data_IF_089817145424
#
_entry.id   IF_089817145424
#
_cell.length_a   1.000
_cell.length_b   1.000
_cell.length_c   1.000
_cell.angle_alpha   90.00
_cell.angle_beta   90.00
_cell.angle_gamma   90.00
#
_symmetry.space_group_name_H-M   'P 1'
#
loop_
_entity.id
_entity.type
_entity.pdbx_description
1 polymer ?
#
# COMPACT_ATOMS: atom_id res chain seq x y z
N UNK A 1 -18.01 -30.90 -14.55
CA UNK A 1 -16.74 -30.15 -15.22
C UNK A 1 -17.30 -28.43 -15.33
N UNK A 2 -18.49 -28.17 -16.02
CA UNK A 2 -19.03 -27.15 -15.88
C UNK A 2 -19.39 -26.12 -15.24
N UNK A 3 -20.29 -26.78 -13.89
CA UNK A 3 -20.96 -26.00 -12.94
C UNK A 3 -19.27 -25.54 -11.89
N UNK A 4 -18.40 -25.96 -12.28
CA UNK A 4 -17.17 -25.63 -11.02
C UNK A 4 -16.19 -24.79 -12.04
N UNK A 5 -16.34 -24.86 -13.45
CA UNK A 5 -15.99 -23.52 -14.08
C UNK A 5 -16.58 -22.66 -13.96
N UNK A 6 -17.68 -22.54 -14.15
CA UNK A 6 -18.18 -21.30 -13.63
C UNK A 6 -18.21 -20.65 -12.31
N UNK A 7 -18.16 -21.33 -11.27
CA UNK A 7 -18.23 -20.70 -10.36
C UNK A 7 -16.41 -20.19 -10.38
N UNK A 8 -15.26 -20.91 -10.70
CA UNK A 8 -14.05 -20.87 -10.47
C UNK A 8 -14.27 -18.59 -11.26
N UNK A 9 -14.60 -18.96 -12.70
CA UNK A 9 -14.94 -17.60 -13.21
C UNK A 9 -15.78 -16.48 -12.83
N UNK A 10 -16.84 -17.07 -12.12
CA UNK A 10 -17.44 -15.81 -11.07
C UNK A 10 -16.72 -15.48 -9.99
N UNK A 11 -15.85 -16.25 -9.63
CA UNK A 11 -14.37 -16.05 -8.36
C UNK A 11 -13.55 -15.14 -8.31
N UNK A 12 -13.15 -15.09 -10.30
CA UNK A 12 -11.73 -14.03 -10.68
C UNK A 12 -12.66 -12.89 -11.10
N UNK A 13 -13.70 -13.04 -11.18
CA UNK A 13 -14.60 -11.37 -11.71
C UNK A 13 -15.38 -11.10 -10.47
N UNK A 14 -15.01 -11.33 -9.76
CA UNK A 14 -15.75 -10.94 -7.96
C UNK A 14 -13.90 -10.31 -7.81
N UNK A 15 -13.04 -10.99 -7.34
CA UNK A 15 -11.67 -10.50 -7.17
C UNK A 15 -11.48 -9.06 -7.87
N UNK A 16 -11.14 -9.38 -9.37
CA UNK A 16 -11.12 -8.23 -10.29
C UNK A 16 -11.88 -6.97 -10.11
N UNK A 17 -12.92 -6.89 -10.19
CA UNK A 17 -14.45 -6.34 -9.84
C UNK A 17 -14.22 -5.35 -8.03
N UNK A 18 -14.18 -6.44 -7.29
CA UNK A 18 -13.55 -5.41 -5.72
C UNK A 18 -12.11 -5.07 -5.82
N UNK A 19 -11.06 -6.08 -5.99
CA UNK A 19 -9.93 -5.19 -5.86
C UNK A 19 -9.49 -4.89 -6.69
N UNK A 20 -9.89 -4.54 -8.12
CA UNK A 20 -9.77 -3.71 -9.43
C UNK A 20 -10.15 -2.00 -8.92
N UNK A 21 -11.04 -2.00 -8.42
CA UNK A 21 -11.84 -1.01 -8.47
C UNK A 21 -11.47 0.29 -6.89
N UNK A 22 -10.68 -0.82 -5.96
CA UNK A 22 -10.41 -0.44 -4.51
C UNK A 22 -9.06 -0.40 -4.51
N UNK A 23 -8.16 -0.86 -5.52
CA UNK A 23 -6.34 -0.94 -5.28
C UNK A 23 -6.27 -0.03 -6.78
N UNK A 24 -6.61 -0.12 -7.63
CA UNK A 24 -6.49 0.29 -9.03
C UNK A 24 -7.50 1.29 -9.98
N UNK A 25 -8.65 1.94 -9.26
CA UNK A 25 -9.73 2.88 -9.55
C UNK A 25 -8.93 3.60 -10.67
N UNK A 26 -7.88 4.25 -10.71
CA UNK A 26 -7.25 5.42 -11.52
C UNK A 26 -7.05 4.59 -12.96
N UNK A 27 -6.84 3.04 -13.15
CA UNK A 27 -6.62 2.88 -14.40
C UNK A 27 -8.19 2.09 -15.17
N UNK A 28 -9.19 2.41 -14.11
CA UNK A 28 -10.10 1.61 -15.16
C UNK A 28 -10.89 2.91 -15.69
N UNK A 29 -11.93 2.41 -16.53
CA UNK A 29 -12.64 3.67 -17.95
C UNK A 29 -13.19 4.72 -17.18
N UNK A 30 -12.89 5.70 -17.59
CA UNK A 30 -13.70 7.02 -17.40
C UNK A 30 -13.14 7.59 -15.03
N UNK A 31 -12.00 6.62 -15.60
CA UNK A 31 -11.27 7.53 -14.12
C UNK A 31 -10.67 9.17 -14.14
N UNK A 32 -10.60 9.76 -13.43
CA UNK A 32 -9.83 11.07 -12.78
C UNK A 32 -7.95 11.45 -13.71
N UNK A 33 -7.48 10.01 -13.65
CA UNK A 33 -6.44 10.22 -14.19
C UNK A 33 -6.28 11.26 -15.44
N UNK A 34 -6.54 11.85 -16.31
CA UNK A 34 -6.09 12.62 -17.43
C UNK A 34 -6.02 13.78 -16.81
N UNK A 35 -7.00 14.02 -15.77
CA UNK A 35 -6.99 15.70 -15.36
C UNK A 35 -6.13 15.74 -13.83
N UNK A 36 -5.66 14.76 -13.32
CA UNK A 36 -4.38 14.66 -11.79
C UNK A 36 -3.16 15.45 -13.13
N UNK A 37 -2.75 16.43 -11.94
CA UNK A 37 -1.76 17.04 -12.24
C UNK A 37 0.04 16.48 -11.99
N UNK A 38 0.85 16.18 -12.88
CA UNK A 38 2.02 15.70 -12.81
C UNK A 38 2.76 16.26 -11.24
N UNK A 39 3.53 15.95 -10.54
CA UNK A 39 4.28 16.54 -9.39
C UNK A 39 5.85 17.00 -10.01
N UNK A 40 5.86 17.65 -11.20
CA UNK A 40 7.24 18.18 -11.01
C UNK A 40 8.44 18.89 -10.61
N UNK A 41 9.98 18.34 -10.31
CA UNK A 41 11.00 18.63 -9.57
C UNK A 41 11.91 18.37 -10.16
N UNK A 42 12.88 19.17 -10.65
CA UNK A 42 13.90 19.07 -11.36
C UNK A 42 13.78 17.94 -12.75
N UNK A 43 13.07 18.50 -13.40
CA UNK A 43 12.38 17.79 -14.65
C UNK A 43 12.13 15.84 -14.06
N UNK A 44 11.70 15.97 -13.36
CA UNK A 44 11.13 14.38 -12.99
C UNK A 44 9.66 14.42 -12.30
N UNK A 45 8.72 13.46 -12.70
CA UNK A 45 7.58 13.44 -12.13
C UNK A 45 7.77 12.50 -11.15
N UNK A 46 7.36 13.34 -9.82
CA UNK A 46 7.64 12.11 -8.41
C UNK A 46 6.06 11.93 -8.05
N UNK A 47 5.08 12.46 -8.24
CA UNK A 47 3.91 12.69 -8.00
C UNK A 47 2.60 12.99 -8.99
N UNK A 48 1.69 12.45 -8.60
CA UNK A 48 0.42 13.60 -9.24
C UNK A 48 -0.70 13.52 -8.57
N UNK A 49 -1.31 14.58 -8.52
CA UNK A 49 -1.60 15.74 -7.69
C UNK A 49 -3.27 16.12 -8.37
N UNK A 50 -4.33 15.93 -7.67
CA UNK A 50 -5.40 16.06 -7.66
C UNK A 50 -5.81 17.72 -8.15
N UNK A 51 -6.72 18.34 -9.06
CA UNK A 51 -6.53 19.43 -9.48
C UNK A 51 -7.08 20.56 -8.45
N UNK A 52 -8.64 19.63 -7.77
CA UNK A 52 -8.47 20.75 -6.60
C UNK A 52 -7.26 20.82 -5.56
N UNK A 53 -6.41 19.91 -5.23
CA UNK A 53 -5.84 19.63 -3.68
C UNK A 53 -4.47 20.63 -4.60
N UNK A 54 -4.16 20.77 -5.93
CA UNK A 54 -3.22 21.43 -6.81
C UNK A 54 -3.62 23.34 -6.15
N UNK A 55 -5.04 23.26 -6.82
CA UNK A 55 -5.46 24.71 -6.31
C UNK A 55 -5.17 25.54 -5.08
N UNK A 56 -5.91 24.67 -3.80
CA UNK A 56 -5.33 24.87 -2.60
C UNK A 56 -3.99 24.95 -2.21
N UNK A 57 -3.10 24.00 -2.88
CA UNK A 57 -1.48 23.70 -2.55
C UNK A 57 -1.30 25.30 -3.32
N UNK A 58 -1.40 25.49 -4.36
CA UNK A 58 -1.15 26.98 -4.95
C UNK A 58 -1.37 28.57 -4.24
N UNK A 59 -2.76 28.01 -4.03
CA UNK A 59 -3.17 29.02 -3.17
C UNK A 59 -2.51 29.70 -2.19
N UNK A 60 -2.55 28.45 -1.19
CA UNK A 60 -2.14 28.62 0.03
C UNK A 60 -0.70 28.37 0.73
N UNK A 61 0.20 27.73 0.28
CA UNK A 61 1.21 27.64 -0.06
C UNK A 61 2.32 28.63 -1.26
N UNK A 62 1.86 29.50 -1.54
CA UNK A 62 2.59 30.41 -3.18
C UNK A 62 4.54 29.78 -2.73
N UNK A 63 4.65 30.18 -1.65
CA UNK A 63 6.31 30.11 -1.16
C UNK A 63 6.96 28.45 -1.20
N UNK A 64 6.11 27.42 -1.57
CA UNK A 64 6.71 26.37 -2.01
C UNK A 64 5.82 25.65 -3.19
N UNK A 65 4.75 25.68 -3.74
CA UNK A 65 4.17 25.71 -5.03
C UNK A 65 3.79 26.24 -5.69
N UNK A 66 4.01 26.32 -7.05
CA UNK A 66 3.80 26.72 -8.41
C UNK A 66 3.09 26.04 -9.32
N UNK A 67 2.35 26.47 -10.23
CA UNK A 67 2.12 25.53 -11.37
C UNK A 67 2.77 25.80 -12.61
N UNK A 68 3.52 24.74 -13.19
CA UNK A 68 4.43 24.91 -13.99
C UNK A 68 3.90 25.39 -15.48
N UNK A 69 4.80 25.44 -16.62
CA UNK A 69 4.54 26.10 -17.67
C UNK A 69 3.37 25.84 -18.33
N UNK A 70 2.06 26.53 -18.77
CA UNK A 70 0.52 26.39 -19.24
C UNK A 70 -0.51 25.72 -18.16
N UNK A 71 -0.07 25.74 -16.89
CA UNK A 71 -0.89 25.39 -15.92
C UNK A 71 -1.23 24.00 -16.00
N UNK A 72 -0.20 22.89 -16.38
CA UNK A 72 -0.24 21.83 -16.76
C UNK A 72 0.60 20.74 -15.41
N UNK A 73 1.32 20.96 -14.85
CA UNK A 73 1.52 20.62 -13.81
C UNK A 73 2.16 21.77 -12.47
N UNK A 74 2.22 20.61 -11.14
CA UNK A 74 2.64 21.34 -9.91
C UNK A 74 4.06 21.02 -10.17
N UNK A 75 4.74 22.38 -9.54
CA UNK A 75 6.29 22.19 -9.58
C UNK A 75 6.18 22.89 -8.13
N UNK A 76 8.17 23.34 -7.85
CA UNK A 76 8.48 24.21 -6.43
C UNK A 76 8.54 25.61 -7.14
N UNK A 77 8.41 26.36 -6.07
CA UNK A 77 8.27 27.54 -6.01
C UNK A 77 9.89 28.36 -6.72
N UNK A 78 10.08 29.50 -7.43
CA UNK A 78 11.29 29.73 -8.08
C UNK A 78 12.72 30.00 -7.05
N UNK A 79 13.57 29.53 -7.35
CA UNK A 79 14.42 29.48 -6.22
C UNK A 79 14.51 28.27 -4.95
N UNK A 80 13.48 27.83 -4.66
CA UNK A 80 13.46 26.50 -4.28
C UNK A 80 14.07 25.36 -4.35
N UNK A 81 14.98 24.78 -4.03
CA UNK A 81 16.11 23.37 -4.49
C UNK A 81 17.10 22.75 -3.21
N UNK A 82 17.52 21.27 -3.63
CA UNK A 82 17.59 20.89 -2.95
C UNK A 82 17.23 20.18 -2.04
N UNK A 83 17.72 18.93 -1.45
CA UNK A 83 16.63 17.86 -0.20
C UNK A 83 15.95 18.10 0.95
N UNK A 84 17.32 19.49 1.34
CA UNK A 84 16.95 19.87 2.75
C UNK A 84 16.30 21.13 2.47
N UNK A 85 16.51 22.15 1.97
CA UNK A 85 15.29 23.24 2.04
C UNK A 85 14.10 23.15 1.62
N UNK A 86 13.75 22.19 0.32
CA UNK A 86 12.49 21.47 0.12
C UNK A 86 11.87 21.12 1.23
N UNK A 87 12.33 20.06 2.01
CA UNK A 87 11.71 18.79 2.94
C UNK A 87 11.62 20.17 3.85
N UNK A 88 12.34 20.72 4.67
CA UNK A 88 11.33 22.24 5.23
C UNK A 88 10.57 23.23 4.76
N UNK A 89 10.67 23.54 3.66
CA UNK A 89 9.40 24.08 3.32
C UNK A 89 7.88 23.19 2.89
N UNK A 90 8.03 21.61 3.07
CA UNK A 90 7.03 21.14 2.86
C UNK A 90 6.88 21.01 4.29
N UNK A 91 7.48 20.72 5.30
CA UNK A 91 7.19 20.82 6.78
C UNK A 91 6.59 21.86 7.11
N UNK A 92 6.95 22.53 6.97
CA UNK A 92 6.06 23.88 7.23
C UNK A 92 4.78 24.45 6.65
N UNK A 93 4.91 24.23 5.27
CA UNK A 93 3.35 24.22 4.26
C UNK A 93 2.45 23.33 5.06
N UNK A 94 2.89 21.90 5.06
CA UNK A 94 1.80 21.25 6.06
C UNK A 94 1.30 21.33 7.02
N UNK A 95 2.20 21.27 7.84
CA UNK A 95 1.84 22.05 9.29
C UNK A 95 1.01 23.06 9.21
N UNK A 96 0.81 24.02 8.66
CA UNK A 96 0.17 25.22 8.48
C UNK A 96 -1.41 24.70 7.82
N UNK A 97 -1.26 24.07 6.75
CA UNK A 97 -2.91 23.28 6.27
C UNK A 97 -3.86 22.53 7.60
N UNK A 98 -2.21 22.04 8.31
CA UNK A 98 -3.14 20.84 9.39
C UNK A 98 -3.32 21.56 10.21
N UNK A 99 -2.59 22.91 10.50
CA UNK A 99 -3.17 23.87 11.65
C UNK A 99 -4.74 24.30 11.42
N UNK A 100 -4.99 24.92 9.74
CA UNK A 100 -6.12 25.52 9.52
C UNK A 100 -6.99 24.44 9.14
N UNK A 101 -6.99 23.46 9.18
CA UNK A 101 -7.43 22.49 9.36
C UNK A 101 -8.23 22.26 7.93
N UNK A 102 -7.17 22.82 6.90
CA UNK A 102 -7.43 22.29 5.37
C UNK A 102 -8.06 20.93 4.71
N UNK A 103 -7.08 20.16 5.10
CA UNK A 103 -7.63 18.98 4.92
C UNK A 103 -7.40 17.67 5.86
N UNK A 104 -8.66 17.42 5.94
CA UNK A 104 -9.20 16.13 6.84
C UNK A 104 -8.30 15.10 7.69
N UNK A 105 -7.38 14.52 6.38
CA UNK A 105 -6.03 13.89 6.56
C UNK A 105 -5.21 14.13 6.96
N UNK A 106 -4.78 15.21 7.15
CA UNK A 106 -3.88 16.35 8.05
C UNK A 106 -4.26 16.39 9.13
N UNK A 107 -5.70 16.63 9.67
CA UNK A 107 -5.62 16.70 10.91
C UNK A 107 -5.78 15.34 12.06
N UNK A 108 -6.58 14.45 11.02
CA UNK A 108 -6.73 13.37 11.76
C UNK A 108 -6.15 11.96 11.45
N UNK A 109 -4.86 12.05 10.40
CA UNK A 109 -4.09 10.97 9.85
C UNK A 109 -3.04 11.52 10.09
N UNK A 110 -2.63 12.79 10.46
CA UNK A 110 -0.54 12.99 11.22
C UNK A 110 -0.05 11.81 12.43
N UNK A 111 0.87 11.81 11.81
CA UNK A 111 1.58 10.28 12.37
C UNK A 111 3.01 10.88 13.36
N UNK A 112 3.58 12.03 12.72
CA UNK A 112 4.90 12.47 13.27
C UNK A 112 6.18 11.24 11.86
N UNK A 113 5.77 10.95 11.04
CA UNK A 113 6.36 10.02 10.25
C UNK A 113 6.63 10.72 9.19
N UNK A 114 7.61 10.62 8.47
CA UNK A 114 8.44 11.08 7.06
C UNK A 114 8.52 10.42 6.12
N UNK A 115 8.03 10.44 5.24
CA UNK A 115 8.20 9.60 4.00
C UNK A 115 8.87 10.71 3.09
N UNK A 116 10.13 9.96 2.40
CA UNK A 116 10.67 10.24 1.28
C UNK A 116 10.18 9.91 -0.39
N UNK A 117 9.72 11.72 -1.13
CA UNK A 117 9.73 11.16 -2.26
C UNK A 117 10.86 10.83 -3.14
N UNK A 118 11.00 9.81 -3.72
CA UNK A 118 12.33 9.53 -4.28
C UNK A 118 12.11 8.59 -5.56
N UNK A 119 13.22 9.75 -6.54
CA UNK A 119 13.31 8.93 -7.83
C UNK A 119 13.05 7.43 -8.27
N UNK A 120 12.19 6.28 -8.64
CA UNK A 120 12.13 5.30 -9.09
C UNK A 120 13.20 4.69 -9.57
N UNK A 121 13.96 5.44 -10.69
CA UNK A 121 15.61 4.86 -11.12
C UNK A 121 16.53 4.75 -10.56
N UNK A 122 16.43 5.42 -9.57
CA UNK A 122 17.92 5.55 -8.86
C UNK A 122 17.95 5.17 -6.80
N UNK A 123 16.41 5.28 -6.62
CA UNK A 123 16.27 5.45 -5.21
C UNK A 123 16.54 7.00 -4.02
N UNK A 124 17.18 7.96 -5.18
CA UNK A 124 17.63 8.78 -4.72
C UNK A 124 16.63 9.79 -4.35
N UNK A 125 16.59 9.95 -2.33
CA UNK A 125 15.39 11.39 -2.27
C UNK A 125 15.47 12.43 -2.51
N UNK A 126 14.68 12.99 -3.00
CA UNK A 126 13.95 14.48 -3.49
C UNK A 126 13.74 15.22 -2.26
N UNK A 127 13.18 14.91 -1.96
CA UNK A 127 12.89 15.36 -0.34
C UNK A 127 11.26 14.83 0.59
N UNK A 128 11.44 14.68 1.91
CA UNK A 128 10.73 14.15 2.44
C UNK A 128 9.53 15.15 3.04
N UNK A 129 8.52 14.33 3.59
CA UNK A 129 7.36 15.03 3.75
C UNK A 129 6.63 14.24 5.04
N UNK A 130 5.50 14.74 5.59
CA UNK A 130 4.88 13.60 6.79
C UNK A 130 3.92 12.73 6.00
N UNK A 131 3.71 11.78 6.48
CA UNK A 131 3.27 10.68 6.06
C UNK A 131 1.78 10.59 5.63
N UNK A 132 0.77 11.23 6.46
CA UNK A 132 -0.27 12.07 6.01
C UNK A 132 -0.45 12.87 4.69
N UNK A 133 0.59 13.56 4.27
CA UNK A 133 0.70 14.39 3.23
C UNK A 133 0.83 13.57 2.41
N UNK A 134 1.27 12.68 1.77
CA UNK A 134 2.02 11.86 1.23
C UNK A 134 1.47 11.93 0.11
N UNK A 135 -0.17 11.50 0.32
CA UNK A 135 -1.17 11.39 -0.97
C UNK A 135 -1.90 12.30 -1.52
N UNK A 136 -1.88 13.51 -0.61
CA UNK A 136 -1.99 14.76 -1.23
C UNK A 136 -1.12 15.20 -2.57
N UNK A 137 0.36 14.78 -2.67
CA UNK A 137 1.24 15.01 -3.19
C UNK A 137 1.43 14.13 -4.37
N UNK A 138 0.47 12.75 -4.06
CA UNK A 138 0.54 11.57 -5.08
C UNK A 138 1.96 11.04 -4.89
N UNK A 139 2.81 11.22 -4.37
CA UNK A 139 3.81 10.47 -4.28
C UNK A 139 4.30 9.18 -4.13
N UNK A 140 5.33 8.04 -5.23
CA UNK A 140 5.19 6.91 -4.06
C UNK A 140 5.35 6.67 -2.50
N UNK A 141 4.66 5.55 -2.38
CA UNK A 141 4.85 5.23 -0.76
C UNK A 141 5.30 3.70 -0.85
N UNK A 142 6.23 3.34 0.31
CA UNK A 142 6.33 1.84 0.07
C UNK A 142 6.30 1.57 1.22
N UNK A 143 5.39 0.16 1.45
CA UNK A 143 5.33 -1.17 2.72
C UNK A 143 6.00 -1.78 3.01
N UNK A 144 5.83 -2.77 3.61
CA UNK A 144 5.92 -4.00 3.79
C UNK A 144 4.98 -4.52 4.55
N UNK A 145 4.84 -6.00 3.90
CA UNK A 145 3.37 -6.96 4.46
C UNK A 145 4.20 -8.10 4.38
N UNK A 146 3.96 -9.27 5.79
CA UNK A 146 3.81 -10.53 5.51
C UNK A 146 3.12 -11.41 5.32
N UNK A 147 2.93 -12.49 4.85
CA UNK A 147 1.60 -13.10 4.79
C UNK A 147 2.67 -14.58 5.74
N UNK A 148 1.76 -14.76 6.87
CA UNK A 148 1.95 -15.81 7.39
C UNK A 148 1.46 -17.16 7.19
N UNK A 149 1.84 -18.17 7.06
CA UNK A 149 1.11 -19.52 6.75
C UNK A 149 1.47 -20.55 7.24
N UNK A 150 0.53 -21.68 7.33
CA UNK A 150 1.08 -22.89 8.23
C UNK A 150 1.01 -23.66 7.08
N UNK A 151 1.67 -24.83 6.90
CA UNK A 151 1.40 -26.11 5.88
C UNK A 151 1.13 -27.03 6.28
N UNK A 152 0.96 -27.60 5.23
CA UNK A 152 0.31 -29.47 5.48
C UNK A 152 1.02 -30.32 6.32
N UNK A 153 0.70 -31.29 7.21
CA UNK A 153 1.27 -32.07 7.92
C UNK A 153 1.89 -33.40 7.33
N UNK A 154 1.65 -33.32 5.89
CA UNK A 154 2.23 -34.51 5.02
C UNK A 154 3.30 -34.78 4.92
N UNK A 155 3.86 -33.48 5.22
CA UNK A 155 5.23 -32.74 4.59
C UNK A 155 5.49 -32.40 3.56
N UNK A 156 4.75 -32.61 2.63
CA UNK A 156 4.57 -31.40 1.19
C UNK A 156 5.18 -30.02 1.11
N UNK A 157 5.32 -29.30 2.56
CA UNK A 157 5.33 -28.18 2.39
C UNK A 157 4.48 -26.88 1.82
N UNK A 158 3.73 -27.67 1.65
CA UNK A 158 2.09 -27.06 0.85
C UNK A 158 1.50 -25.91 1.75
N UNK A 159 0.67 -24.93 1.42
CA UNK A 159 0.46 -23.94 2.53
C UNK A 159 -0.96 -24.50 2.23
N UNK A 160 -1.22 -24.43 3.69
CA UNK A 160 -2.91 -24.90 3.93
C UNK A 160 -3.86 -23.86 4.36
N UNK A 161 -3.59 -22.96 5.42
CA UNK A 161 -3.98 -21.73 5.78
C UNK A 161 -3.13 -20.67 6.27
N UNK A 162 -2.98 -19.69 6.17
CA UNK A 162 -2.78 -18.24 6.35
C UNK A 162 -3.49 -17.68 7.75
N UNK A 163 -2.76 -16.70 8.50
CA UNK A 163 -3.16 -15.90 9.66
C UNK A 163 -3.76 -14.72 9.05
N UNK A 164 -4.57 -14.09 9.48
CA UNK A 164 -5.24 -12.50 8.73
C UNK A 164 -4.87 -12.43 10.56
N UNK A 165 -4.62 -10.67 10.66
CA UNK A 165 -5.06 -9.72 11.47
C UNK A 165 -6.35 -9.10 11.42
N UNK A 166 -7.32 -8.60 12.75
CA UNK A 166 -8.51 -7.84 12.64
C UNK A 166 -7.57 -6.60 13.21
N UNK A 167 -7.97 -5.52 12.31
CA UNK A 167 -7.32 -3.71 12.75
C UNK A 167 -8.08 -3.76 13.95
N UNK A 168 -7.53 -3.20 14.81
CA UNK A 168 -8.00 -2.28 16.24
C UNK A 168 -8.89 -1.38 15.45
N UNK A 169 -10.00 -0.85 16.23
CA UNK A 169 -10.98 -0.19 16.13
C UNK A 169 -10.39 1.53 16.50
N UNK A 170 -9.14 1.56 17.00
CA UNK A 170 -8.88 2.87 17.11
C UNK A 170 -7.84 3.25 16.25
N UNK A 171 -7.39 2.30 15.19
CA UNK A 171 -6.71 2.70 13.75
C UNK A 171 -6.87 4.20 13.36
N UNK A 172 -6.57 5.00 12.78
CA UNK A 172 -7.04 5.94 12.37
C UNK A 172 -6.99 6.18 10.58
N UNK A 173 -6.41 4.45 9.85
CA UNK A 173 -7.08 4.03 8.64
C UNK A 173 -7.90 2.68 8.49
N UNK A 174 -8.55 2.19 8.05
CA UNK A 174 -9.01 0.76 7.91
C UNK A 174 -9.56 0.39 8.99
N UNK A 175 -9.71 0.78 10.52
CA UNK A 175 -10.72 0.46 11.37
C UNK A 175 -11.19 -0.68 11.13
N UNK A 176 -10.85 -1.71 12.03
CA UNK A 176 -12.23 -3.31 12.35
C UNK A 176 -11.76 -4.05 11.11
N UNK A 177 -10.87 -3.36 9.78
CA UNK A 177 -10.55 -4.81 8.88
C UNK A 177 -9.82 -5.72 8.65
N UNK A 178 -10.01 -6.85 8.04
CA UNK A 178 -9.15 -7.65 7.71
C UNK A 178 -8.09 -7.30 7.44
N UNK A 179 -6.60 -7.66 7.74
CA UNK A 179 -5.26 -7.00 6.99
C UNK A 179 -4.47 -7.92 7.34
N UNK A 180 -3.53 -8.63 6.49
CA UNK A 180 -2.43 -9.50 6.44
C UNK A 180 -1.85 -9.62 8.03
N UNK A 181 -1.04 -10.90 8.29
CA UNK A 181 -0.68 -11.02 9.02
C UNK A 181 0.17 -9.93 10.30
N UNK A 182 0.64 -9.37 9.52
CA UNK A 182 1.61 -8.06 9.73
C UNK A 182 1.77 -6.69 8.10
N UNK A 183 1.81 -5.72 9.01
CA UNK A 183 1.82 -4.62 7.68
C UNK A 183 2.43 -3.10 7.84
N UNK A 184 3.30 -2.71 7.83
CA UNK A 184 4.22 -1.72 8.17
C UNK A 184 4.71 -0.66 6.93
N UNK A 185 4.27 0.89 7.48
CA UNK A 185 4.90 1.61 6.03
C UNK A 185 6.62 1.67 6.39
N UNK A 186 7.28 2.16 5.16
CA UNK A 186 8.56 2.28 5.43
C UNK A 186 8.79 3.62 5.46
N UNK A 187 9.28 4.32 6.36
CA UNK A 187 9.71 5.70 7.11
C UNK A 187 10.94 6.19 6.06
N UNK A 188 11.33 7.37 6.17
CA UNK A 188 12.16 7.73 4.96
C UNK A 188 13.22 7.30 5.26
N UNK A 189 13.55 7.15 7.39
CA UNK A 189 14.96 6.78 7.42
C UNK A 189 15.06 5.20 7.85
N UNK A 190 14.15 4.96 6.84
CA UNK A 190 13.98 3.01 7.00
C UNK A 190 14.77 2.64 5.39
N UNK A 191 16.35 1.93 5.89
CA UNK A 191 17.50 1.62 5.01
C UNK A 191 16.92 0.37 4.45
N UNK A 192 16.14 -0.52 5.14
CA UNK A 192 16.20 -1.94 4.64
C UNK A 192 14.31 -2.37 5.16
N UNK A 193 13.74 -2.38 3.95
CA UNK A 193 12.51 -3.34 4.12
C UNK A 193 12.43 -4.47 4.46
N UNK A 194 13.58 -5.07 4.73
CA UNK A 194 13.57 -6.87 5.59
C UNK A 194 13.35 -6.88 6.99
N UNK A 195 14.70 -5.50 7.60
CA UNK A 195 14.59 -5.20 8.76
C UNK A 195 13.36 -4.39 9.14
N UNK A 196 12.83 -3.58 8.34
CA UNK A 196 11.54 -3.01 8.76
C UNK A 196 9.77 -4.41 9.19
N UNK A 197 10.21 -5.14 7.74
CA UNK A 197 9.33 -6.67 8.13
C UNK A 197 9.60 -7.01 9.11
N UNK A 198 10.80 -7.71 9.98
CA UNK A 198 11.04 -8.36 11.10
C UNK A 198 10.62 -7.52 12.36
N UNK A 199 10.92 -6.07 12.17
CA UNK A 199 10.68 -5.47 13.49
C UNK A 199 9.05 -4.97 13.78
N UNK A 200 8.27 -4.70 12.45
CA UNK A 200 6.52 -5.11 12.93
C UNK A 200 5.80 -6.49 13.00
N UNK A 201 7.17 -7.83 12.40
CA UNK A 201 6.62 -8.49 12.91
C UNK A 201 6.78 -8.87 14.31
N UNK A 202 7.63 -8.11 15.00
CA UNK A 202 7.56 -8.47 16.02
C UNK A 202 6.62 -7.47 17.21
N UNK A 203 6.83 -6.69 16.58
CA UNK A 203 6.16 -5.45 17.51
C UNK A 203 3.98 -5.83 16.89
N UNK A 204 3.66 -5.93 15.98
CA UNK A 204 2.16 -6.12 15.45
C UNK A 204 1.93 -7.65 15.79
N UNK A 205 2.66 -8.65 15.94
CA UNK A 205 2.08 -9.78 16.04
C UNK A 205 3.33 -10.77 17.09
N UNK A 206 3.83 -10.43 17.68
CA UNK A 206 4.78 -11.05 18.45
C UNK A 206 5.31 -11.98 18.40
N UNK A 207 6.22 -11.79 16.79
CA UNK A 207 6.82 -13.16 16.30
C UNK A 207 8.47 -13.00 16.61
N UNK A 208 8.51 -14.41 17.51
CA UNK A 208 9.98 -14.48 17.89
C UNK A 208 10.90 -14.49 16.91
N UNK A 209 12.64 -14.18 17.29
CA UNK A 209 13.61 -13.70 16.09
C UNK A 209 13.89 -14.93 15.45
N UNK A 210 13.62 -15.55 16.19
CA UNK A 210 14.29 -17.00 15.56
C UNK A 210 13.45 -17.86 14.53
N UNK A 211 11.93 -17.46 14.54
CA UNK A 211 10.74 -17.87 13.61
C UNK A 211 11.28 -16.75 12.51
N UNK A 212 11.54 -15.50 13.08
CA UNK A 212 12.27 -14.36 11.50
C UNK A 212 13.14 -14.60 10.68
N UNK A 213 13.96 -16.02 11.06
CA UNK A 213 15.44 -15.98 10.50
C UNK A 213 14.58 -17.07 8.59
N UNK A 214 13.68 -16.99 9.08
CA UNK A 214 12.92 -18.14 7.39
C UNK A 214 12.13 -17.30 7.02
N UNK A 215 12.33 -15.61 7.53
CA UNK A 215 11.30 -14.74 6.65
C UNK A 215 11.91 -15.03 5.19
N UNK A 216 10.77 -14.84 4.08
CA UNK A 216 11.20 -14.89 2.70
C UNK A 216 10.84 -13.89 2.35
N UNK A 217 11.25 -12.68 1.29
CA UNK A 217 11.07 -11.46 0.48
C UNK A 217 10.88 -12.48 -0.64
N UNK A 218 9.61 -12.06 -1.31
CA UNK A 218 9.20 -13.10 -2.62
C UNK A 218 8.56 -12.20 -3.62
N UNK A 219 8.66 -10.61 -3.41
CA UNK A 219 8.64 -10.10 -4.38
C UNK A 219 7.75 -8.70 -4.34
N UNK A 220 7.11 -8.04 -5.01
CA UNK A 220 6.44 -6.69 -4.32
C UNK A 220 4.95 -7.02 -5.32
N UNK A 221 4.26 -6.13 -4.59
CA UNK A 221 2.65 -5.63 -5.28
C UNK A 221 2.59 -4.20 -5.40
N UNK A 222 2.02 -3.74 -6.29
CA UNK A 222 2.03 -2.45 -6.41
C UNK A 222 0.48 -2.06 -7.18
N UNK A 223 -0.12 -0.92 -6.69
CA UNK A 223 -1.14 -0.28 -7.01
C UNK A 223 -1.45 0.87 -7.51
N UNK A 224 -2.32 1.50 -7.69
CA UNK A 224 -2.99 2.58 -8.19
C UNK A 224 -4.01 3.31 -8.06
N UNK A 225 -4.48 4.15 -6.84
CA UNK A 225 -5.75 4.37 -6.80
C UNK A 225 -6.22 5.82 -6.13
N UNK A 226 -7.19 6.18 -6.47
CA UNK A 226 -7.54 7.35 -5.19
C UNK A 226 -8.53 7.69 -4.65
N UNK A 227 -8.71 8.27 -3.64
CA UNK A 227 -9.65 8.43 -2.74
C UNK A 227 -9.48 9.96 -2.60
N UNK A 228 -10.72 10.54 -1.49
CA UNK A 228 -10.75 11.77 -0.92
C UNK A 228 -9.04 12.27 -0.51
N UNK A 229 -8.65 11.68 0.14
CA UNK A 229 -6.82 12.14 0.56
C UNK A 229 -5.77 12.61 -0.47
N UNK A 230 -6.56 11.57 -1.63
CA UNK A 230 -5.54 12.36 -2.97
C UNK A 230 -5.33 10.76 -3.52
N UNK A 231 -4.26 10.60 -4.38
CA UNK A 231 -3.65 9.99 -5.34
C UNK A 231 -2.61 8.72 -4.40
N UNK A 232 -2.16 7.63 -4.54
CA UNK A 232 -1.87 6.29 -3.82
C UNK A 232 -1.43 5.75 -4.96
N UNK A 233 0.19 5.91 -5.66
CA UNK A 233 0.54 5.10 -6.37
C UNK A 233 1.72 4.36 -5.21
N UNK A 234 1.49 2.96 -4.47
CA UNK A 234 2.04 2.22 -3.77
C UNK A 234 2.59 1.02 -4.49
N UNK A 235 3.58 0.53 -3.51
CA UNK A 235 4.61 -0.38 -3.65
C UNK A 235 4.31 -1.45 -2.27
N UNK A 236 3.91 -2.41 -2.07
CA UNK A 236 4.34 -3.15 -1.02
C UNK A 236 5.23 -4.29 -1.56
N UNK A 237 6.47 -4.43 -0.24
CA UNK A 237 7.49 -5.36 0.03
C UNK A 237 6.31 -6.58 0.64
N UNK A 238 6.73 -7.24 -0.01
CA UNK A 238 5.82 -8.84 0.36
C UNK A 238 6.87 -9.71 0.94
N UNK A 239 6.49 -10.08 1.80
CA UNK A 239 7.35 -11.68 2.76
C UNK A 239 6.68 -12.80 2.61
N UNK A 240 7.31 -14.03 2.90
CA UNK A 240 6.36 -14.97 3.36
C UNK A 240 7.14 -15.61 4.54
N UNK A 241 5.92 -16.09 5.12
CA UNK A 241 7.05 -16.47 6.72
C UNK A 241 5.69 -17.96 7.23
N UNK A 242 6.54 -19.44 6.83
CA UNK A 242 6.15 -20.14 7.41
C UNK A 242 6.43 -20.68 9.01
N UNK A 243 4.95 -20.56 9.22
CA UNK A 243 4.44 -20.64 11.05
C UNK A 243 4.48 -22.37 11.72
N UNK A 244 5.00 -22.89 12.48
CA UNK A 244 4.36 -23.79 12.90
C UNK A 244 3.14 -23.72 13.83
N UNK A 245 2.01 -24.87 13.44
CA UNK A 245 1.06 -25.39 14.15
C UNK A 245 1.09 -25.08 15.62
N UNK A 246 2.40 -24.92 16.28
CA UNK A 246 2.16 -24.36 17.75
C UNK A 246 2.25 -23.27 18.11
N UNK A 247 2.66 -22.09 16.88
CA UNK A 247 2.63 -20.97 16.98
C UNK A 247 1.49 -20.64 17.08
N UNK A 248 0.91 -18.98 17.86
CA UNK A 248 -0.20 -18.77 17.71
C UNK A 248 -0.02 -16.86 17.94
N UNK A 249 0.11 -16.26 17.13
CA UNK A 249 0.33 -14.99 17.32
C UNK A 249 -0.27 -13.98 18.61
N UNK A 250 0.05 -12.60 18.94
CA UNK A 250 -0.46 -12.18 19.77
C UNK A 250 0.04 -10.57 19.74
N UNK A 251 -1.38 -9.65 20.00
CA UNK A 251 -1.08 -8.57 19.71
C UNK A 251 -0.13 -7.33 20.71
N UNK A 252 1.01 -7.01 20.57
CA UNK A 252 1.76 -6.19 21.46
C UNK A 252 1.65 -5.06 21.53
N UNK A 253 1.21 -4.64 20.55
CA UNK A 253 2.01 -2.92 20.61
C UNK A 253 0.17 -2.42 20.82
N UNK A 254 -1.18 -3.31 20.96
CA UNK A 254 -2.31 -2.81 20.77
C UNK A 254 -3.06 -2.78 19.25
N UNK A 255 -2.54 -2.83 18.16
CA UNK A 255 -3.08 -2.62 16.77
C UNK A 255 -3.65 -3.47 15.95
N UNK A 256 -3.74 -4.46 17.11
CA UNK A 256 -4.19 -5.51 16.29
C UNK A 256 -5.55 -6.49 17.09
N UNK A 257 -7.12 -6.11 16.84
CA UNK A 257 -8.18 -6.79 17.62
C UNK A 257 -7.60 -8.17 18.04
N UNK A 258 -7.40 -8.75 16.82
CA UNK A 258 -7.87 -10.63 16.89
C UNK A 258 -6.56 -10.90 15.75
N UNK A 259 -6.52 -12.44 15.66
CA UNK A 259 -5.66 -12.54 14.53
C UNK A 259 -6.68 -14.36 14.32
N UNK A 260 -6.84 -14.13 12.89
CA UNK A 260 -7.45 -15.46 12.92
C UNK A 260 -6.52 -16.33 11.50
N UNK A 261 -6.67 -17.72 11.78
CA UNK A 261 -6.18 -18.57 11.23
C UNK A 261 -7.15 -19.01 10.10
N UNK A 262 -7.09 -18.62 9.08
CA UNK A 262 -8.02 -19.08 7.63
C UNK A 262 -7.79 -20.14 6.47
N UNK A 263 -8.26 -21.05 6.00
CA UNK A 263 -7.87 -22.19 5.33
C UNK A 263 -7.70 -21.32 3.81
N UNK A 264 -6.95 -21.59 3.47
CA UNK A 264 -6.63 -20.72 2.06
C UNK A 264 -7.57 -21.17 1.08
N UNK A 265 -8.70 -22.04 0.73
CA UNK A 265 -9.89 -22.16 -0.02
C UNK A 265 -10.58 -21.51 0.40
N UNK A 266 -10.70 -20.41 1.39
CA UNK A 266 -11.83 -19.72 2.09
C UNK A 266 -11.29 -18.15 1.73
N UNK A 267 -10.21 -18.23 1.33
CA UNK A 267 -9.57 -16.64 1.38
C UNK A 267 -9.86 -15.82 -0.03
N UNK A 268 -9.81 -16.62 -1.23
CA UNK A 268 -10.17 -15.69 -2.39
C UNK A 268 -11.56 -14.98 -2.28
N UNK A 269 -12.70 -15.10 -1.53
CA UNK A 269 -13.95 -14.59 -1.03
C UNK A 269 -13.95 -13.91 -0.12
N UNK A 270 -13.13 -14.32 0.86
CA UNK A 270 -12.67 -13.40 2.16
C UNK A 270 -12.20 -12.22 1.41
N UNK A 271 -11.15 -12.01 0.60
CA UNK A 271 -10.41 -10.63 0.38
C UNK A 271 -11.15 -10.14 -0.28
N UNK A 272 -12.37 -10.40 -1.51
CA UNK A 272 -13.24 -10.04 -2.00
C UNK A 272 -14.19 -8.77 -1.12
N UNK A 273 -14.52 -9.26 0.25
CA UNK A 273 -15.66 -8.50 1.13
C UNK A 273 -14.80 -6.97 1.21
N UNK A 274 -16.15 -6.12 1.41
CA UNK A 274 -15.58 -4.82 2.06
C UNK A 274 -14.46 -4.28 3.28
N UNK A 275 -14.84 -5.19 4.07
CA UNK A 275 -14.27 -5.35 5.17
C UNK A 275 -12.99 -5.85 5.26
N UNK A 276 -12.27 -6.54 4.21
CA UNK A 276 -10.76 -6.87 4.27
C UNK A 276 -9.98 -5.34 3.66
N UNK A 277 -9.01 -5.00 4.06
CA UNK A 277 -7.80 -4.19 3.65
C UNK A 277 -7.60 -4.21 2.26
N UNK A 278 -7.89 -3.16 1.19
CA UNK A 278 -7.42 -3.58 -0.18
C UNK A 278 -6.30 -3.92 -0.41
N UNK A 279 -5.44 -3.16 0.37
CA UNK A 279 -3.78 -3.68 -0.42
C UNK A 279 -3.50 -5.26 0.24
N UNK A 280 -3.97 -5.35 1.28
CA UNK A 280 -3.84 -6.66 2.04
C UNK A 280 -4.47 -7.70 0.85
N UNK A 281 -5.81 -7.30 0.79
CA UNK A 281 -6.47 -8.39 -0.60
C UNK A 281 -5.32 -8.48 -1.70
N UNK A 282 -4.70 -7.89 -2.06
CA UNK A 282 -4.08 -7.82 -3.49
C UNK A 282 -2.55 -8.42 -2.86
N UNK A 283 -1.78 -8.43 -1.84
CA UNK A 283 -0.55 -9.03 -1.24
C UNK A 283 -1.43 -11.03 -1.16
N UNK A 284 -2.59 -10.85 0.29
CA UNK A 284 -2.87 -12.43 -0.40
C UNK A 284 -3.34 -12.82 -1.88
N UNK A 285 -3.71 -12.34 -2.73
CA UNK A 285 -4.06 -13.02 -4.21
C UNK A 285 -2.65 -13.15 -4.34
N UNK A 286 -1.43 -12.06 -4.72
CA UNK A 286 -0.52 -12.45 -4.91
C UNK A 286 -0.01 -13.58 -4.58
N UNK A 287 -0.02 -13.79 -3.03
CA UNK A 287 0.52 -15.27 -2.24
C UNK A 287 -0.27 -16.24 -2.68
N UNK A 288 -1.58 -16.13 -3.12
CA UNK A 288 -2.82 -17.49 -3.78
C UNK A 288 -2.41 -17.96 -5.23
N UNK A 289 -1.53 -16.83 -5.81
CA UNK A 289 -1.49 -17.01 -7.47
C UNK A 289 0.57 -17.33 -7.20
N UNK A 290 1.12 -17.04 -6.49
CA UNK A 290 2.69 -17.28 -6.46
C UNK A 290 2.34 -19.24 -5.88
N UNK A 291 1.98 -19.18 -5.04
CA UNK A 291 1.96 -20.57 -4.26
C UNK A 291 0.91 -21.51 -5.12
N UNK A 292 0.48 -21.71 -6.51
CA UNK A 292 -0.45 -22.28 -7.20
C UNK A 292 -1.53 -22.71 -6.52
N UNK A 293 -2.58 -21.75 -5.67
CA UNK A 293 -3.56 -22.41 -4.51
C UNK A 293 -4.38 -21.87 -5.72
N UNK A 294 -4.33 -20.62 -6.49
CA UNK A 294 -4.80 -20.40 -7.63
C UNK A 294 -3.68 -20.78 -8.86
N UNK A 295 -4.08 -21.22 -10.12
CA UNK A 295 -3.74 -22.00 -10.80
C UNK A 295 -3.92 -21.34 -12.46
N UNK A 296 -3.24 -21.42 -13.32
CA UNK A 296 -3.75 -20.89 -15.01
C UNK A 296 -5.16 -22.18 -15.46
N UNK A 297 -4.33 -23.55 -14.66
CA UNK A 297 -5.64 -24.52 -15.01
C UNK A 297 -7.07 -24.36 -14.58
N UNK A 298 -6.65 -23.35 -13.08
CA UNK A 298 -8.10 -23.93 -12.18
C UNK A 298 -8.56 -22.11 -12.13
N UNK A 299 -7.85 -20.96 -12.75
CA UNK A 299 -8.50 -19.73 -12.47
C UNK A 299 -8.47 -18.96 -13.72
N UNK A 300 -9.63 -18.78 -14.79
CA UNK A 300 -9.71 -18.72 -16.24
C UNK A 300 -9.29 -17.36 -16.61
N UNK A 301 -9.33 -16.59 -15.24
CA UNK A 301 -8.67 -14.85 -15.37
C UNK A 301 -7.08 -14.34 -14.70
N UNK A 302 -6.87 -16.01 -14.25
CA UNK A 302 -4.97 -16.34 -13.61
C UNK A 302 -4.49 -14.74 -14.09
N UNK A 303 -4.00 -14.17 -15.86
CA UNK A 303 -3.35 -13.33 -16.13
C UNK A 303 -3.65 -12.18 -15.62
N UNK A 304 -4.78 -11.76 -15.50
CA UNK A 304 -6.07 -10.13 -15.70
C UNK A 304 -5.63 -9.88 -13.89
N UNK A 305 -5.96 -10.83 -13.52
CA UNK A 305 -5.33 -11.10 -11.57
C UNK A 305 -3.74 -10.88 -11.47
N UNK A 306 -2.82 -11.31 -12.20
CA UNK A 306 -1.32 -11.35 -12.11
C UNK A 306 -1.12 -9.80 -12.28
N UNK A 307 -2.12 -9.41 -13.22
CA UNK A 307 -1.52 -7.83 -13.60
C UNK A 307 -1.93 -6.93 -12.55
N UNK A 308 -3.38 -7.15 -12.43
CA UNK A 308 -3.60 -6.38 -11.19
C UNK A 308 -2.95 -6.18 -9.83
N UNK A 309 -1.91 -7.36 -9.76
CA UNK A 309 -1.06 -7.09 -8.48
C UNK A 309 0.11 -6.45 -8.61
N UNK A 310 0.46 -6.16 -9.90
CA UNK A 310 1.99 -5.57 -10.43
C UNK A 310 1.46 -4.83 -11.02
N UNK A 311 0.66 -3.37 -11.26
CA UNK A 311 0.39 -2.32 -11.70
C UNK A 311 2.05 -1.58 -11.74
N UNK A 312 1.98 -0.91 -13.37
CA UNK A 312 2.66 -0.05 -13.58
C UNK A 312 2.89 1.49 -12.64
N UNK A 313 3.27 1.98 -12.05
CA UNK A 313 2.72 3.28 -12.01
C UNK A 313 3.73 3.97 -12.77
N UNK A 314 2.75 5.81 -13.33
CA UNK A 314 3.12 6.06 -13.92
C UNK A 314 4.29 7.50 -13.25
N UNK A 315 5.13 7.22 -12.89
CA UNK A 315 6.57 7.97 -11.78
C UNK A 315 7.50 7.86 -12.78
N UNK A 316 8.47 8.41 -12.20
CA UNK A 316 9.80 8.54 -12.98
C UNK A 316 10.66 8.27 -11.95
#
# INVERSE_FOLDING_TARGET
KGRQSRHRMQQGQRLLASLGHRCNNLLLPGSPLATCLPLVIDGHRLGLVKPDIARILTARCPSVFHYGSGGRSLTLADGLSGFRPVSNAMATAFEQLRTDGVFPCLTKGWRNELYAARLRSTRQPVFEVERSAASLLGIAQWGCHVNGYTVAADGSQRPVAMWLARRSLSKPTWPGHLDNLVGGGLPSDCDSPTLNARKEAQEEAGIPAALLDSLQPVGTVSYFYEDERGVFPDVEYCYDLALPDTFSPVSVDGEVAEFRLVPLADLPELIAQPDFKPNSGLVCLDFLLRRGCLSPDTQPLYDLLMEMCHTRLPLD
#
